data_IF_446743971811
#
_entry.id   IF_446743971811
#
_cell.length_a   1.000
_cell.length_b   1.000
_cell.length_c   1.000
_cell.angle_alpha   90.00
_cell.angle_beta   90.00
_cell.angle_gamma   90.00
#
_symmetry.space_group_name_H-M   'P 1'
#
loop_
_entity.id
_entity.type
_entity.pdbx_description
1 polymer ?
#
# COMPACT_ATOMS: atom_id res chain seq x y z
N UNK A 1 -22.11 -25.95 25.49
CA UNK A 1 -22.32 -26.38 23.52
C UNK A 1 -20.80 -26.33 23.29
N UNK A 2 -20.57 -27.48 22.76
CA UNK A 2 -19.21 -27.81 22.03
C UNK A 2 -19.08 -27.37 21.10
N UNK A 3 -17.61 -26.06 20.75
CA UNK A 3 -16.91 -25.62 19.39
C UNK A 3 -16.66 -26.82 18.83
N UNK A 4 -16.96 -27.03 17.02
CA UNK A 4 -16.06 -27.68 16.54
C UNK A 4 -15.02 -27.22 16.37
N UNK A 5 -14.11 -28.41 16.43
CA UNK A 5 -12.21 -28.32 15.56
C UNK A 5 -12.01 -28.29 14.26
N UNK A 6 -11.86 -27.75 13.60
CA UNK A 6 -11.53 -27.98 12.28
C UNK A 6 -10.47 -27.80 11.86
N UNK A 7 -10.31 -29.08 10.80
CA UNK A 7 -8.51 -29.61 10.67
C UNK A 7 -8.11 -29.11 9.44
N UNK A 8 -8.67 -28.56 8.41
CA UNK A 8 -8.42 -27.84 7.29
C UNK A 8 -8.11 -26.39 6.71
N UNK A 9 -6.86 -26.40 6.02
CA UNK A 9 -5.95 -25.10 5.55
C UNK A 9 -6.89 -24.24 4.73
N UNK A 10 -7.69 -23.52 5.36
CA UNK A 10 -8.46 -22.84 4.47
C UNK A 10 -8.39 -21.16 4.50
N UNK A 11 -7.88 -20.27 3.50
CA UNK A 11 -7.73 -19.14 4.01
C UNK A 11 -6.75 -18.42 3.39
N UNK A 12 -6.22 -17.37 2.81
CA UNK A 12 -5.42 -16.87 2.12
C UNK A 12 -3.66 -16.39 3.26
N UNK A 13 -3.08 -17.35 2.74
CA UNK A 13 -2.24 -17.59 4.33
C UNK A 13 -1.48 -16.19 5.01
N UNK A 14 -1.69 -14.53 4.83
CA UNK A 14 -1.54 -14.12 5.25
C UNK A 14 -2.21 -13.55 6.72
N UNK A 15 -3.54 -13.77 6.43
CA UNK A 15 -4.52 -14.06 7.63
C UNK A 15 -4.49 -15.29 8.49
N UNK A 16 -4.06 -16.13 8.86
CA UNK A 16 -4.15 -17.55 9.20
C UNK A 16 -3.51 -17.27 10.82
N UNK A 17 -4.34 -17.63 11.32
CA UNK A 17 -3.44 -17.39 13.05
C UNK A 17 -2.30 -18.89 13.32
N UNK A 18 -1.37 -18.31 13.70
CA UNK A 18 -0.22 -19.63 14.51
C UNK A 18 -0.76 -21.02 14.84
N UNK A 19 -1.92 -20.99 15.69
CA UNK A 19 -2.59 -22.13 15.68
C UNK A 19 -2.87 -22.80 14.56
N UNK A 20 -3.67 -22.55 13.88
CA UNK A 20 -4.19 -22.49 12.63
C UNK A 20 -3.13 -23.92 11.65
N UNK A 21 -2.06 -23.69 11.59
CA UNK A 21 -0.93 -24.36 10.90
C UNK A 21 -0.76 -25.59 12.09
N UNK A 22 -1.12 -25.28 13.36
CA UNK A 22 -1.13 -26.86 14.14
C UNK A 22 -2.05 -27.17 14.45
N UNK A 23 -3.45 -27.00 13.83
CA UNK A 23 -4.33 -27.73 13.66
C UNK A 23 -4.92 -28.22 14.92
N UNK A 24 -5.50 -27.24 15.90
CA UNK A 24 -5.89 -27.22 16.91
C UNK A 24 -6.02 -25.93 17.07
N UNK A 25 -7.30 -25.25 17.18
CA UNK A 25 -7.92 -24.14 17.10
C UNK A 25 -9.38 -23.76 17.52
N UNK A 26 -9.93 -22.68 17.92
CA UNK A 26 -11.25 -22.28 18.63
C UNK A 26 -11.29 -20.75 17.38
N UNK A 27 -12.60 -19.98 18.17
CA UNK A 27 -13.17 -18.74 17.55
C UNK A 27 -11.89 -17.80 17.80
N UNK A 28 -10.80 -17.58 18.59
CA UNK A 28 -9.91 -16.93 18.34
C UNK A 28 -8.69 -16.84 17.18
N UNK A 29 -9.15 -17.72 16.44
CA UNK A 29 -8.31 -17.13 15.29
C UNK A 29 -9.18 -16.71 14.24
N UNK A 30 -10.32 -15.99 14.59
CA UNK A 30 -10.76 -14.81 13.65
C UNK A 30 -10.36 -13.50 13.88
N UNK A 31 -10.32 -13.16 15.68
CA UNK A 31 -9.62 -11.63 16.16
C UNK A 31 -8.36 -12.09 15.62
N UNK A 32 -7.27 -13.34 15.48
CA UNK A 32 -5.89 -12.44 14.44
C UNK A 32 -6.22 -12.13 13.19
N UNK A 33 -7.42 -12.92 12.75
CA UNK A 33 -7.40 -12.37 11.20
C UNK A 33 -7.73 -10.90 11.41
N UNK A 34 -9.18 -10.59 12.12
CA UNK A 34 -9.21 -9.22 11.95
C UNK A 34 -8.26 -8.26 12.78
N UNK A 35 -7.13 -8.67 13.11
CA UNK A 35 -5.99 -7.86 13.56
C UNK A 35 -5.33 -7.94 12.91
N UNK A 36 -4.96 -8.90 11.78
CA UNK A 36 -4.22 -9.02 10.62
C UNK A 36 -4.81 -7.66 9.50
N UNK A 37 -5.97 -7.75 9.21
CA UNK A 37 -6.80 -6.98 8.70
C UNK A 37 -6.70 -5.11 9.01
N UNK A 38 -6.35 -4.82 10.39
CA UNK A 38 -6.50 -3.87 10.97
C UNK A 38 -5.27 -3.50 11.41
N UNK A 39 -4.21 -4.11 11.02
CA UNK A 39 -2.98 -3.43 10.64
C UNK A 39 -2.54 -3.43 9.62
N UNK A 40 -3.06 -4.06 8.28
CA UNK A 40 -3.03 -3.42 7.43
C UNK A 40 -4.15 -2.33 7.31
N UNK A 41 -4.86 -2.06 7.52
CA UNK A 41 -5.73 -0.88 7.29
C UNK A 41 -4.93 0.29 8.04
N UNK A 42 -4.33 0.22 8.94
CA UNK A 42 -3.46 1.46 9.95
C UNK A 42 -2.06 1.82 9.19
N UNK A 43 -1.65 0.37 8.31
CA UNK A 43 0.20 0.72 7.44
C UNK A 43 0.09 0.42 6.14
N UNK A 44 -0.68 -0.03 5.53
CA UNK A 44 -0.74 -0.50 4.47
C UNK A 44 -0.44 -1.78 4.23
N UNK A 45 0.75 -2.84 4.55
CA UNK A 45 1.55 -3.63 4.91
C UNK A 45 0.76 -4.85 5.51
N UNK A 46 1.08 -6.26 5.06
CA UNK A 46 0.60 -7.34 5.94
C UNK A 46 1.95 -7.61 7.26
N UNK A 47 1.38 -7.91 8.32
CA UNK A 47 2.59 -8.11 9.56
C UNK A 47 3.27 -8.81 9.07
N UNK A 48 3.14 -9.97 8.65
CA UNK A 48 4.12 -11.10 8.32
C UNK A 48 4.26 -11.36 6.53
N UNK A 49 5.28 -11.67 6.11
CA UNK A 49 5.90 -11.38 5.18
C UNK A 49 6.70 -11.90 4.64
N UNK A 50 6.97 -12.86 3.98
CA UNK A 50 8.41 -13.38 3.46
C UNK A 50 8.54 -14.09 1.73
N UNK A 51 9.07 -13.64 1.08
CA UNK A 51 9.20 -14.78 -0.45
C UNK A 51 8.19 -15.39 -0.86
N UNK A 52 8.19 -16.63 -0.10
CA UNK A 52 7.75 -17.99 -0.18
C UNK A 52 6.64 -17.76 1.30
N UNK A 53 5.32 -19.05 0.56
CA UNK A 53 4.47 -19.69 1.10
C UNK A 53 4.78 -19.87 2.45
N UNK A 54 6.17 -20.87 2.48
CA UNK A 54 6.48 -21.42 3.91
C UNK A 54 7.39 -20.48 4.57
N UNK A 55 7.58 -19.06 4.30
CA UNK A 55 8.55 -18.18 4.39
C UNK A 55 7.34 -17.60 5.51
N UNK A 56 5.78 -17.27 4.89
CA UNK A 56 4.94 -16.38 5.50
C UNK A 56 4.57 -17.04 6.98
N UNK A 57 4.79 -19.02 6.57
CA UNK A 57 4.35 -19.23 7.91
C UNK A 57 4.90 -19.45 8.51
N UNK A 58 6.49 -19.49 8.72
CA UNK A 58 7.77 -19.32 9.24
C UNK A 58 7.37 -17.90 9.93
N UNK A 59 6.98 -16.59 9.42
CA UNK A 59 6.99 -15.61 9.71
C UNK A 59 5.68 -15.38 10.83
N UNK A 60 4.48 -16.28 10.43
CA UNK A 60 3.29 -16.43 11.46
C UNK A 60 3.68 -17.15 12.31
N UNK A 61 4.27 -17.74 12.86
CA UNK A 61 4.74 -18.85 13.07
C UNK A 61 5.83 -18.18 14.77
N UNK A 62 6.54 -17.29 14.26
CA UNK A 62 7.44 -16.36 15.08
C UNK A 62 6.72 -14.96 15.74
N UNK A 63 5.40 -14.81 14.92
CA UNK A 63 4.34 -14.16 15.26
C UNK A 63 4.89 -12.71 15.83
N UNK A 64 6.07 -11.93 15.37
CA UNK A 64 6.95 -10.98 15.47
C UNK A 64 6.09 -9.96 14.27
N UNK A 65 5.77 -8.75 15.06
CA UNK A 65 5.04 -7.99 14.67
C UNK A 65 5.77 -6.65 14.87
N UNK A 66 6.33 -5.86 13.58
CA UNK A 66 6.81 -4.52 13.37
C UNK A 66 5.78 -3.64 13.81
N UNK A 67 6.68 -2.59 14.52
CA UNK A 67 6.04 -1.36 15.50
C UNK A 67 6.75 -0.55 15.10
N UNK A 68 7.85 -0.32 14.62
CA UNK A 68 9.00 0.23 14.49
C UNK A 68 8.81 1.43 13.16
N UNK A 69 8.50 0.44 12.22
CA UNK A 69 8.25 0.76 11.04
C UNK A 69 7.11 1.68 11.02
N UNK A 70 7.47 2.89 9.90
CA UNK A 70 6.13 4.23 9.23
C UNK A 70 5.10 3.46 8.88
N UNK A 71 3.92 3.76 9.11
CA UNK A 71 3.44 4.80 9.78
C UNK A 71 3.42 4.69 11.33
N UNK A 72 3.97 3.82 11.94
CA UNK A 72 3.58 3.32 13.19
C UNK A 72 3.98 4.11 14.12
N UNK A 73 5.38 4.51 14.03
CA UNK A 73 5.88 5.46 15.13
C UNK A 73 4.52 7.16 15.49
N UNK A 74 3.90 7.37 14.28
CA UNK A 74 3.13 8.54 14.55
C UNK A 74 1.94 8.11 14.87
N UNK A 75 1.39 6.44 14.32
CA UNK A 75 0.18 6.40 15.39
C UNK A 75 0.34 5.90 16.98
N UNK A 76 -1.44 6.23 17.24
CA UNK A 76 -1.91 6.10 18.75
C UNK A 76 -1.00 4.86 19.53
N UNK A 77 -0.68 5.38 20.64
CA UNK A 77 -0.44 4.51 21.43
C UNK A 77 -1.54 3.18 21.48
N UNK A 78 -2.88 3.64 21.80
CA UNK A 78 -3.84 2.98 21.99
C UNK A 78 -4.26 1.87 20.52
N UNK A 79 -3.63 2.63 19.63
CA UNK A 79 -3.84 1.60 18.27
C UNK A 79 -2.84 0.58 18.21
N UNK A 80 -1.70 0.85 18.90
CA UNK A 80 -0.84 -0.05 19.05
C UNK A 80 -1.05 -1.54 19.76
N UNK A 81 -1.28 -1.12 20.89
CA UNK A 81 -1.87 -1.83 21.89
C UNK A 81 -2.57 -2.90 21.37
N UNK A 82 -4.31 -2.04 21.25
CA UNK A 82 -5.35 -3.16 20.40
C UNK A 82 -4.62 -4.30 18.89
N UNK A 83 -3.84 -3.98 18.12
CA UNK A 83 -3.10 -4.74 17.09
C UNK A 83 -2.50 -5.43 18.00
N UNK A 84 -1.44 -4.99 18.84
CA UNK A 84 -0.39 -5.70 19.78
C UNK A 84 -0.96 -7.17 20.65
N UNK A 85 -2.41 -6.79 21.15
CA UNK A 85 -3.45 -7.74 21.85
C UNK A 85 -4.14 -8.47 21.00
N UNK A 86 -4.36 -8.21 19.96
CA UNK A 86 -5.40 -9.03 18.65
C UNK A 86 -4.40 -9.89 17.96
N UNK A 87 -2.99 -9.92 18.01
CA UNK A 87 -2.05 -10.05 16.97
C UNK A 87 -0.79 -11.26 18.01
N UNK A 88 -1.84 -11.48 19.52
CA UNK A 88 -1.23 -12.00 20.14
C UNK A 88 -0.97 -13.88 19.93
N UNK A 89 0.15 -14.37 19.58
CA UNK A 89 0.35 -15.58 19.40
C UNK A 89 0.01 -16.66 20.59
N UNK A 90 -0.37 -16.42 21.34
CA UNK A 90 -1.24 -17.27 22.57
C UNK A 90 -2.64 -16.91 22.13
N UNK A 91 -2.91 -17.47 22.07
CA UNK A 91 -4.56 -17.46 21.85
C UNK A 91 -5.65 -17.40 23.32
N UNK A 92 -5.39 -17.84 24.31
CA UNK A 92 -5.52 -17.88 25.33
C UNK A 92 -5.05 -16.14 26.09
N UNK A 93 -4.06 -15.45 25.61
CA UNK A 93 -3.95 -13.94 25.93
C UNK A 93 -4.50 -13.34 24.77
N UNK A 94 -4.86 -13.71 23.39
CA UNK A 94 -5.42 -12.80 22.93
C UNK A 94 -7.06 -12.39 23.01
N UNK A 95 -7.18 -11.12 22.93
CA UNK A 95 -8.14 -10.81 23.04
C UNK A 95 -9.71 -11.07 22.23
N UNK A 96 -10.92 -11.16 23.21
CA UNK A 96 -11.59 -11.48 22.60
C UNK A 96 -13.01 -10.67 21.85
N UNK A 97 -14.05 -10.97 20.91
CA UNK A 97 -14.30 -10.01 20.12
C UNK A 97 -15.04 -8.92 21.02
N UNK A 98 -15.95 -9.11 22.46
CA UNK A 98 -16.10 -9.02 23.46
C UNK A 98 -15.19 -7.58 23.56
N UNK A 99 -13.96 -8.10 24.07
CA UNK A 99 -12.76 -7.50 24.65
C UNK A 99 -12.15 -6.02 23.59
N UNK A 100 -12.02 -6.43 22.75
CA UNK A 100 -11.99 -5.77 20.88
C UNK A 100 -12.99 -4.92 20.86
N UNK A 101 -14.36 -5.09 20.94
CA UNK A 101 -15.03 -4.19 21.32
C UNK A 101 -14.87 -3.28 22.26
N UNK A 102 -14.63 -3.18 23.33
CA UNK A 102 -14.56 -2.55 24.74
C UNK A 102 -13.56 -1.94 24.92
N UNK A 103 -12.27 -2.10 23.92
CA UNK A 103 -10.81 -1.22 24.07
C UNK A 103 -11.12 -0.16 23.82
N UNK A 104 -10.34 0.96 24.53
CA UNK A 104 -10.66 2.48 24.54
C UNK A 104 -10.07 3.07 23.64
N UNK A 105 -9.42 2.12 22.59
CA UNK A 105 -9.71 2.61 20.83
C UNK A 105 -10.60 2.25 20.24
N UNK A 106 -11.45 1.45 20.41
CA UNK A 106 -12.49 1.13 19.15
C UNK A 106 -14.24 1.53 19.98
N UNK A 107 -13.99 1.24 21.43
CA UNK A 107 -15.27 1.38 22.05
C UNK A 107 -16.15 2.97 22.02
N UNK A 108 -17.38 2.75 21.73
CA UNK A 108 -17.92 4.34 21.58
C UNK A 108 -17.47 5.13 22.65
N UNK A 109 -17.64 6.35 21.88
CA UNK A 109 -16.64 7.31 22.50
C UNK A 109 -15.20 7.19 22.88
N UNK A 110 -14.52 6.40 22.22
CA UNK A 110 -13.03 5.91 22.13
C UNK A 110 -12.14 6.63 22.22
N UNK A 111 -10.52 6.80 22.19
CA UNK A 111 -9.81 7.59 21.29
C UNK A 111 -9.09 7.21 20.08
N UNK A 112 -9.84 6.30 18.95
CA UNK A 112 -9.61 6.44 17.96
C UNK A 112 -10.35 8.14 17.77
N UNK A 113 -9.39 8.18 16.36
CA UNK A 113 -9.72 9.55 16.40
C UNK A 113 -10.93 9.10 15.10
N UNK A 114 -11.88 10.42 15.28
CA UNK A 114 -12.55 10.00 14.55
C UNK A 114 -12.37 10.95 12.89
N UNK A 115 -11.19 10.86 12.59
CA UNK A 115 -10.06 11.12 11.75
C UNK A 115 -10.70 10.20 10.69
N UNK A 116 -11.08 10.07 9.59
CA UNK A 116 -11.16 9.08 8.63
C UNK A 116 -9.96 8.62 7.88
N UNK A 117 -9.85 7.52 7.58
CA UNK A 117 -8.59 6.25 7.21
C UNK A 117 -8.00 7.44 5.92
N UNK A 118 -9.05 8.22 5.22
CA UNK A 118 -8.81 8.82 4.27
C UNK A 118 -7.85 10.03 4.12
N UNK A 119 -7.45 10.90 5.07
CA UNK A 119 -6.13 11.68 5.34
C UNK A 119 -5.00 10.89 5.00
N UNK A 120 -4.96 9.64 4.62
CA UNK A 120 -3.54 8.88 4.26
C UNK A 120 -4.05 9.08 2.90
N UNK A 121 -5.06 8.19 2.23
CA UNK A 121 -5.55 8.56 0.45
C UNK A 121 -5.49 9.73 0.25
N UNK A 122 -6.24 11.16 0.74
CA UNK A 122 -5.76 12.41 0.70
C UNK A 122 -4.41 12.87 0.37
N UNK A 123 -3.40 12.47 1.18
CA UNK A 123 -2.18 12.95 1.24
C UNK A 123 -1.45 12.09 -0.37
N UNK A 124 -1.84 11.03 0.13
CA UNK A 124 -1.12 10.27 -1.06
C UNK A 124 -1.47 10.41 -2.74
N UNK A 125 -2.34 11.59 -2.79
CA UNK A 125 -4.26 11.53 -4.23
C UNK A 125 -2.97 13.08 -3.84
N UNK A 126 -1.86 13.45 -3.34
CA UNK A 126 -1.62 15.15 -3.47
C UNK A 126 -0.14 15.14 -3.53
N UNK A 127 0.52 13.70 -2.89
CA UNK A 127 1.59 13.37 -3.43
C UNK A 127 1.71 12.96 -4.79
N UNK A 128 1.15 11.81 -5.49
CA UNK A 128 0.60 11.60 -6.67
C UNK A 128 1.18 12.57 -7.59
N UNK A 129 -0.01 14.14 -7.53
CA UNK A 129 0.00 15.03 -7.98
C UNK A 129 1.49 15.97 -8.11
N UNK A 130 2.20 15.69 -6.83
CA UNK A 130 3.40 16.49 -7.05
C UNK A 130 5.38 15.44 -7.95
N UNK A 131 4.94 13.95 -8.09
CA UNK A 131 5.23 13.59 -8.45
C UNK A 131 5.58 13.71 -10.00
N UNK A 132 6.69 13.63 -10.39
CA UNK A 132 7.39 13.53 -11.56
C UNK A 132 6.55 12.55 -12.54
N UNK A 133 7.02 12.68 -14.29
CA UNK A 133 5.54 11.90 -14.85
C UNK A 133 6.03 10.09 -14.87
N UNK A 134 7.69 10.11 -14.96
CA UNK A 134 8.16 8.68 -14.95
C UNK A 134 7.89 8.25 -13.68
N UNK A 135 8.14 8.61 -12.47
CA UNK A 135 7.54 7.94 -11.31
C UNK A 135 6.10 7.59 -11.48
N UNK A 136 5.24 8.34 -12.01
CA UNK A 136 3.53 8.02 -12.07
C UNK A 136 3.44 6.59 -13.10
N UNK A 137 4.30 6.74 -14.35
CA UNK A 137 3.98 5.47 -15.06
C UNK A 137 4.40 4.75 -14.53
N UNK A 138 5.99 4.14 -13.97
CA UNK A 138 6.47 3.45 -13.00
C UNK A 138 5.47 2.61 -11.94
N UNK A 139 4.84 3.95 -11.53
CA UNK A 139 3.27 3.61 -10.19
C UNK A 139 2.89 2.95 -10.61
N UNK A 140 2.27 2.73 -11.78
CA UNK A 140 0.85 2.59 -12.84
C UNK A 140 1.08 1.31 -13.64
N UNK A 141 3.03 0.44 -13.91
CA UNK A 141 3.32 -0.08 -14.19
C UNK A 141 3.06 -1.46 -13.02
N UNK A 142 3.33 -0.75 -11.87
CA UNK A 142 3.99 -1.52 -10.28
C UNK A 142 2.72 -1.90 -10.41
N UNK A 143 1.18 -1.06 -9.97
CA UNK A 143 0.18 -1.49 -9.61
C UNK A 143 -0.35 -2.51 -10.20
N UNK A 144 -0.36 -2.42 -11.83
CA UNK A 144 -0.96 -3.90 -12.40
C UNK A 144 0.06 -5.04 -12.12
N UNK A 145 1.07 -5.22 -11.59
CA UNK A 145 1.74 -6.07 -11.19
C UNK A 145 1.25 -6.89 -9.69
N UNK A 146 0.45 -5.72 -8.74
CA UNK A 146 0.46 -6.32 -7.72
C UNK A 146 -0.58 -7.60 -7.72
N UNK A 147 -1.07 -8.45 -7.01
CA UNK A 147 -1.08 -9.86 -6.50
C UNK A 147 -3.36 -9.17 -6.13
N UNK A 148 -4.76 -9.58 -6.32
CA UNK A 148 -5.68 -9.48 -6.04
C UNK A 148 -5.61 -9.22 -4.92
N UNK A 149 -4.91 -9.85 -3.89
CA UNK A 149 -5.01 -10.15 -2.42
C UNK A 149 -4.43 -8.73 -1.88
N UNK A 150 -3.32 -8.33 -2.60
CA UNK A 150 -2.63 -7.24 -2.30
C UNK A 150 -3.49 -6.15 -2.27
N UNK A 151 -3.91 -5.59 -3.18
CA UNK A 151 -5.09 -4.75 -3.59
C UNK A 151 -6.48 -4.58 -3.34
N UNK A 152 -7.31 -6.13 -2.79
CA UNK A 152 -8.30 -6.09 -2.31
C UNK A 152 -8.75 -4.98 -1.50
N UNK A 153 -8.19 -4.64 -0.32
CA UNK A 153 -8.85 -3.28 0.42
C UNK A 153 -9.47 -1.79 -0.54
N UNK A 154 -8.30 -1.50 -1.33
CA UNK A 154 -8.24 -0.87 -2.47
C UNK A 154 -9.21 -0.82 -3.48
N UNK A 155 -9.76 -2.21 -3.74
CA UNK A 155 -10.66 -2.33 -4.52
C UNK A 155 -12.50 -2.94 -3.88
N UNK A 156 -12.01 -2.73 -2.79
CA UNK A 156 -13.39 -2.61 -1.84
C UNK A 156 -13.73 -1.05 -1.67
N UNK A 157 -12.62 -0.30 -1.50
CA UNK A 157 -12.59 1.30 -1.51
C UNK A 157 -13.26 2.01 -2.73
N UNK A 158 -12.95 1.60 -4.03
CA UNK A 158 -13.31 1.80 -4.92
C UNK A 158 -15.02 1.56 -5.52
N UNK A 159 -15.30 0.53 -4.98
CA UNK A 159 -16.47 -0.26 -4.90
C UNK A 159 -17.08 0.60 -4.49
N UNK A 160 -16.92 1.10 -2.84
CA UNK A 160 -17.75 1.80 -2.26
C UNK A 160 -17.90 2.96 -3.07
N UNK A 161 -16.81 3.88 -3.27
CA UNK A 161 -17.13 5.17 -4.11
C UNK A 161 -18.01 5.29 -5.58
N UNK A 162 -17.52 3.63 -6.63
CA UNK A 162 -18.51 3.98 -7.56
C UNK A 162 -19.64 3.27 -7.19
N UNK A 163 -20.87 4.41 -6.95
CA UNK A 163 -21.84 3.78 -6.80
C UNK A 163 -23.20 3.77 -7.69
N UNK A 164 -22.60 3.95 -8.65
CA UNK A 164 -23.66 3.40 -10.14
C UNK A 164 -23.17 2.35 -10.62
N UNK A 165 -21.52 1.78 -10.00
CA UNK A 165 -20.86 1.07 -10.87
C UNK A 165 -20.80 0.91 -12.41
N UNK A 166 -20.45 2.13 -12.79
CA UNK A 166 -19.85 2.45 -14.36
C UNK A 166 -18.80 2.13 -14.43
N UNK A 167 -18.10 1.49 -13.01
CA UNK A 167 -16.61 1.44 -13.40
C UNK A 167 -15.70 2.25 -13.21
N UNK A 168 -16.06 3.91 -13.10
CA UNK A 168 -15.24 4.65 -13.11
C UNK A 168 -15.87 5.58 -12.21
N UNK A 169 -14.41 6.52 -11.38
CA UNK A 169 -15.21 7.32 -10.22
C UNK A 169 -15.16 8.72 -10.42
N UNK A 170 -16.54 9.36 -10.20
CA UNK A 170 -16.81 10.75 -11.11
C UNK A 170 -16.51 12.07 -9.78
N UNK A 171 -16.18 12.97 -10.51
CA UNK A 171 -15.66 13.79 -9.11
C UNK A 171 -16.92 14.25 -8.30
N UNK A 172 -18.41 13.86 -8.78
CA UNK A 172 -19.50 13.64 -7.18
C UNK A 172 -19.86 12.59 -6.97
N UNK A 173 -18.96 11.36 -7.30
CA UNK A 173 -18.75 10.24 -6.46
C UNK A 173 -17.91 10.17 -5.59
N UNK A 174 -16.56 10.82 -5.94
CA UNK A 174 -15.55 11.18 -5.01
C UNK A 174 -16.09 11.92 -4.03
N UNK A 175 -16.69 12.85 -3.93
CA UNK A 175 -17.10 13.82 -2.71
C UNK A 175 -18.03 13.22 -2.47
N UNK A 176 -18.98 12.33 -2.79
CA UNK A 176 -20.38 11.56 -2.22
C UNK A 176 -19.92 10.59 -1.15
N UNK A 177 -18.59 9.48 -1.68
CA UNK A 177 -17.80 8.49 -1.50
C UNK A 177 -17.05 9.17 -0.17
N UNK A 178 -16.26 10.13 -0.19
CA UNK A 178 -15.60 10.91 0.87
C UNK A 178 -16.61 11.24 2.17
N UNK A 179 -17.35 11.72 1.78
CA UNK A 179 -18.66 12.69 2.81
C UNK A 179 -19.52 11.56 3.27
N UNK A 180 -19.66 10.26 2.40
CA UNK A 180 -20.03 9.07 3.56
C UNK A 180 -19.16 8.68 4.28
N UNK A 181 -18.00 8.93 4.22
CA UNK A 181 -16.64 8.12 5.19
C UNK A 181 -15.98 9.18 6.18
N UNK A 182 -17.13 10.28 6.31
CA UNK A 182 -16.73 11.23 7.56
C UNK A 182 -15.76 12.64 6.97
N UNK A 183 -15.45 12.62 5.74
CA UNK A 183 -14.66 13.36 5.04
C UNK A 183 -15.13 15.05 4.11
N UNK A 184 -15.49 15.55 4.19
CA UNK A 184 -15.62 17.04 4.23
C UNK A 184 -15.07 17.44 2.82
N UNK A 185 -14.87 17.34 1.43
CA UNK A 185 -14.17 17.92 0.45
C UNK A 185 -14.88 19.41 -0.36
N UNK A 186 -14.31 20.32 -0.19
CA UNK A 186 -14.81 21.32 -0.93
C UNK A 186 -14.59 21.14 -2.28
N UNK A 187 -15.23 21.69 -3.17
CA UNK A 187 -15.14 21.41 -4.47
C UNK A 187 -13.90 21.68 -5.60
N UNK A 188 -13.24 22.78 -4.71
CA UNK A 188 -11.80 23.07 -5.04
C UNK A 188 -10.88 21.69 -4.44
N UNK A 189 -11.03 20.90 -3.58
CA UNK A 189 -9.98 19.92 -2.79
C UNK A 189 -10.03 18.55 -4.10
N UNK A 190 -11.95 18.67 -4.12
CA UNK A 190 -12.22 17.05 -4.93
C UNK A 190 -11.38 17.99 -6.51
N UNK A 191 -11.50 18.62 -7.29
CA UNK A 191 -11.61 18.96 -7.94
C UNK A 191 -9.98 18.60 -8.19
N UNK A 192 -8.84 19.10 -7.72
CA UNK A 192 -7.76 19.10 -7.55
C UNK A 192 -6.90 17.58 -7.17
N UNK A 193 -8.27 16.69 -6.49
CA UNK A 193 -7.91 15.40 -6.52
C UNK A 193 -8.14 14.98 -8.08
N UNK A 194 -9.22 14.88 -8.61
CA UNK A 194 -9.93 14.55 -9.71
C UNK A 194 -8.27 15.01 -10.62
N UNK A 195 -8.13 16.09 -11.07
CA UNK A 195 -6.97 16.31 -11.83
C UNK A 195 -5.03 15.40 -11.17
N UNK A 196 -5.26 15.37 -10.23
CA UNK A 196 -4.08 14.33 -9.29
C UNK A 196 -4.28 12.70 -9.97
N UNK A 197 -5.77 11.90 -10.11
CA UNK A 197 -5.83 10.60 -10.09
C UNK A 197 -5.80 10.26 -11.51
N UNK A 198 -6.82 11.28 -12.47
CA UNK A 198 -7.33 11.47 -13.95
C UNK A 198 -6.45 11.77 -14.66
N UNK A 199 -5.49 10.52 -14.89
CA UNK A 199 -3.91 10.37 -16.14
C UNK A 199 -4.27 10.07 -17.36
N UNK A 200 -5.79 10.29 -17.77
CA UNK A 200 -5.56 9.93 -18.86
C UNK A 200 -6.68 11.45 -19.16
N UNK A 201 -7.12 12.17 -18.60
CA UNK A 201 -7.77 13.31 -18.20
C UNK A 201 -9.21 13.03 -18.95
N UNK A 202 -9.70 12.66 -18.88
CA UNK A 202 -11.23 11.83 -19.28
C UNK A 202 -12.62 12.66 -18.03
N UNK A 203 -12.08 13.16 -17.09
CA UNK A 203 -12.53 13.86 -16.17
C UNK A 203 -13.26 12.83 -14.92
N UNK A 204 -13.01 11.25 -15.45
CA UNK A 204 -13.02 10.55 -14.45
C UNK A 204 -11.79 9.51 -13.64
N UNK A 205 -12.13 8.92 -12.59
CA UNK A 205 -11.09 8.23 -12.61
C UNK A 205 -11.77 6.55 -12.33
N UNK A 206 -10.66 6.11 -13.31
CA UNK A 206 -11.20 4.37 -13.32
C UNK A 206 -10.20 3.75 -12.19
N UNK A 207 -10.31 2.29 -12.56
CA UNK A 207 -9.71 1.78 -11.31
C UNK A 207 -8.43 1.55 -10.98
N UNK A 208 -7.92 1.76 -12.15
CA UNK A 208 -6.24 1.30 -12.37
C UNK A 208 -5.83 2.24 -12.07
N UNK A 209 -6.27 3.89 -12.18
CA UNK A 209 -5.96 5.57 -11.72
C UNK A 209 -6.14 4.98 -10.05
N UNK A 210 -7.21 4.92 -9.78
CA UNK A 210 -7.39 4.97 -8.61
C UNK A 210 -6.41 3.87 -7.89
N UNK A 211 -6.38 3.00 -8.48
CA UNK A 211 -5.64 2.07 -7.23
C UNK A 211 -3.90 2.79 -7.45
N UNK A 212 -3.68 3.10 -8.18
CA UNK A 212 -2.33 3.89 -8.95
C UNK A 212 -2.00 4.92 -7.47
N UNK A 213 -2.85 5.51 -7.48
CA UNK A 213 -3.08 7.04 -6.90
C UNK A 213 -2.99 6.98 -5.49
N UNK A 214 -4.23 5.59 -5.07
CA UNK A 214 -4.02 5.47 -3.63
C UNK A 214 -2.59 4.81 -3.04
N UNK A 215 -2.44 3.91 -3.82
CA UNK A 215 -1.32 2.76 -3.35
C UNK A 215 -0.48 3.51 -2.60
N UNK A 216 0.01 2.56 -1.36
CA UNK A 216 1.02 3.01 -0.31
C UNK A 216 2.43 3.01 -1.01
N UNK A 217 3.48 3.90 -0.97
CA UNK A 217 5.03 3.73 -1.29
C UNK A 217 5.14 2.84 -0.60
N UNK A 218 5.22 2.45 0.81
CA UNK A 218 6.06 1.05 1.08
C UNK A 218 5.88 -0.25 0.42
N UNK A 219 4.52 -0.72 -0.18
CA UNK A 219 4.31 -1.94 -0.94
C UNK A 219 5.04 -1.57 -2.47
N UNK A 220 5.09 -0.41 -2.44
CA UNK A 220 6.47 0.06 -3.59
C UNK A 220 7.88 -0.43 -3.82
N UNK A 221 8.09 -0.08 -2.61
CA UNK A 221 9.47 -0.34 -2.11
C UNK A 221 9.65 -1.63 -2.22
N UNK A 222 9.42 -2.66 -2.41
CA UNK A 222 9.58 -4.35 -2.67
C UNK A 222 10.26 -4.84 -3.50
N UNK A 223 11.41 -4.79 -3.96
CA UNK A 223 12.36 -5.17 -4.53
C UNK A 223 12.13 -5.88 -6.05
N UNK A 224 11.27 -6.91 -5.80
CA UNK A 224 10.15 -7.53 -6.62
C UNK A 224 9.74 -6.86 -7.61
N UNK A 225 9.06 -5.35 -7.34
CA UNK A 225 8.37 -4.51 -7.73
C UNK A 225 9.01 -3.77 -8.50
N UNK A 226 9.97 -3.12 -7.98
CA UNK A 226 10.55 -1.95 -8.78
C UNK A 226 11.22 -2.31 -10.00
N UNK A 227 12.21 -4.26 -9.24
CA UNK A 227 12.39 -5.15 -10.15
C UNK A 227 11.60 -5.13 -11.82
N UNK A 228 10.33 -5.56 -11.57
CA UNK A 228 9.67 -5.79 -12.55
C UNK A 228 9.07 -4.11 -13.12
N UNK A 229 9.22 -3.31 -12.81
CA UNK A 229 9.00 -1.93 -12.97
C UNK A 229 9.84 -1.83 -14.31
N UNK A 230 11.21 -1.95 -13.52
CA UNK A 230 12.29 -1.02 -14.54
C UNK A 230 12.47 -2.13 -15.39
N UNK A 231 12.16 -3.44 -15.78
CA UNK A 231 11.82 -4.23 -16.90
C UNK A 231 10.79 -4.00 -17.79
N UNK A 232 9.94 -3.82 -17.21
CA UNK A 232 9.00 -3.16 -18.43
C UNK A 232 9.69 -1.93 -19.02
N UNK A 233 10.09 -0.89 -18.68
CA UNK A 233 11.02 0.37 -19.29
C UNK A 233 11.91 -0.20 -19.94
N UNK A 234 13.06 -1.28 -19.50
CA UNK A 234 14.21 -1.52 -20.20
C UNK A 234 13.89 -3.06 -21.42
N UNK A 235 13.90 -2.18 -22.23
CA UNK A 235 12.78 -3.70 -23.52
C UNK A 235 14.26 -4.00 -24.00
N UNK A 236 15.30 -3.85 -24.48
CA UNK A 236 16.36 -4.13 -24.72
C UNK A 236 16.99 -5.19 -23.22
N UNK A 237 16.81 -5.63 -22.55
CA UNK A 237 17.43 -6.00 -21.29
C UNK A 237 19.08 -5.24 -21.17
N UNK A 238 19.18 -4.15 -21.67
CA UNK A 238 20.57 -3.24 -21.53
C UNK A 238 21.11 -3.23 -19.74
N UNK A 239 20.03 -2.93 -19.14
CA UNK A 239 20.20 -2.95 -17.59
C UNK A 239 20.34 -1.59 -17.41
N UNK A 240 19.34 -0.23 -18.82
CA UNK A 240 19.68 1.32 -18.97
C UNK A 240 18.63 0.87 -19.22
N UNK A 241 17.73 2.11 -18.79
CA UNK A 241 16.21 2.76 -19.57
C UNK A 241 16.96 4.03 -20.20
N UNK A 242 16.88 3.98 -22.08
CA UNK A 242 17.16 5.03 -22.81
C UNK A 242 15.83 5.91 -22.49
N UNK A 243 16.12 7.00 -23.35
CA UNK A 243 15.09 8.12 -23.80
C UNK A 243 14.25 7.47 -24.15
N UNK A 244 14.67 6.63 -25.40
CA UNK A 244 13.70 6.00 -26.56
C UNK A 244 12.86 5.42 -25.62
N UNK A 245 13.29 4.63 -24.95
CA UNK A 245 12.45 3.74 -24.19
C UNK A 245 11.86 3.97 -23.11
N UNK A 246 12.19 5.65 -22.45
CA UNK A 246 11.46 6.05 -21.49
C UNK A 246 10.11 6.83 -22.82
N UNK A 247 10.04 7.38 -23.45
CA UNK A 247 9.19 7.78 -24.60
C UNK A 247 8.55 7.28 -25.03
N UNK A 248 8.83 5.68 -25.66
CA UNK A 248 7.65 4.68 -25.77
C UNK A 248 7.09 4.33 -24.66
N UNK A 249 7.40 4.50 -23.82
CA UNK A 249 6.47 3.82 -22.45
C UNK A 249 5.47 4.88 -21.89
N UNK A 250 6.23 6.20 -22.17
CA UNK A 250 5.34 7.36 -21.54
C UNK A 250 3.86 7.64 -23.15
N UNK A 251 4.01 7.29 -23.99
CA UNK A 251 3.38 7.03 -25.15
C UNK A 251 2.39 6.60 -24.84
N UNK A 252 2.77 5.11 -24.73
CA UNK A 252 1.42 3.80 -24.46
C UNK A 252 0.39 4.52 -23.16
N UNK A 253 1.00 4.80 -22.38
CA UNK A 253 0.19 5.63 -21.00
C UNK A 253 -0.50 6.57 -21.57
N UNK A 254 -0.73 7.24 -22.82
CA UNK A 254 -0.96 8.41 -22.84
C UNK A 254 -0.77 9.64 -22.14
N UNK A 255 0.51 9.56 -21.43
CA UNK A 255 1.36 10.70 -20.92
C UNK A 255 2.19 11.40 -21.18
N UNK A 256 2.11 11.23 -22.74
CA UNK A 256 2.81 12.04 -23.60
C UNK A 256 2.22 13.68 -23.92
N UNK A 257 2.83 14.89 -23.29
CA UNK A 257 2.16 16.22 -23.09
C UNK A 257 2.90 16.94 -23.83
N UNK A 258 4.20 16.91 -24.57
CA UNK A 258 5.44 17.08 -25.50
C UNK A 258 5.88 18.42 -24.39
N UNK A 259 6.49 17.79 -23.48
CA UNK A 259 7.80 17.96 -22.29
C UNK A 259 8.60 17.39 -22.45
N UNK A 260 9.77 17.94 -22.75
CA UNK A 260 10.94 17.33 -22.84
C UNK A 260 11.57 16.38 -22.12
N UNK A 261 11.40 14.77 -22.31
CA UNK A 261 11.91 13.62 -22.21
C UNK A 261 13.40 14.16 -21.17
N UNK A 262 13.93 14.81 -21.43
CA UNK A 262 15.25 15.18 -21.09
C UNK A 262 15.15 16.02 -19.76
N UNK A 263 14.66 16.61 -19.58
CA UNK A 263 14.26 17.44 -18.15
C UNK A 263 13.57 16.27 -16.97
N UNK A 264 13.30 15.38 -17.67
CA UNK A 264 12.94 13.98 -16.11
C UNK A 264 14.47 13.14 -16.56
N UNK A 265 14.79 13.01 -17.24
CA UNK A 265 16.15 11.91 -17.31
C UNK A 265 16.96 13.37 -16.43
N UNK A 266 17.32 14.49 -17.08
CA UNK A 266 18.26 15.13 -16.35
C UNK A 266 17.96 15.11 -14.39
N UNK A 267 16.29 14.93 -14.26
CA UNK A 267 15.77 15.06 -12.81
C UNK A 267 16.04 13.50 -11.92
N UNK A 268 16.85 12.45 -12.60
CA UNK A 268 16.97 10.81 -12.02
C UNK A 268 18.36 10.96 -12.42
N UNK A 269 18.92 10.95 -13.63
CA UNK A 269 20.31 11.01 -14.03
C UNK A 269 21.23 11.41 -13.12
N UNK A 270 21.89 10.17 -12.38
CA UNK A 270 22.65 11.22 -11.30
C UNK A 270 24.40 11.18 -11.67
N UNK A 271 24.96 10.43 -12.74
CA UNK A 271 26.33 10.18 -13.03
C UNK A 271 26.36 10.20 -14.43
N UNK A 272 25.31 11.54 -14.72
CA UNK A 272 24.79 12.23 -16.58
C UNK A 272 25.54 10.80 -17.85
N UNK A 273 25.16 10.39 -17.50
CA UNK A 273 25.61 9.11 -18.92
C UNK A 273 24.33 9.44 -19.69
N UNK A 274 22.90 9.77 -19.43
CA UNK A 274 21.94 10.23 -20.57
C UNK A 274 21.30 9.02 -20.60
N UNK A 275 21.18 8.20 -19.45
CA UNK A 275 20.18 7.05 -19.31
C UNK A 275 19.97 6.79 -17.75
N UNK A 276 19.17 5.75 -17.22
CA UNK A 276 18.78 5.79 -16.33
C UNK A 276 19.12 4.37 -15.71
N UNK A 277 19.99 4.03 -15.17
CA UNK A 277 20.24 2.73 -14.31
C UNK A 277 19.26 2.08 -13.07
N UNK A 278 19.29 0.90 -12.94
CA UNK A 278 18.32 0.58 -11.64
C UNK A 278 18.70 1.43 -10.47
N UNK A 279 19.74 1.65 -10.41
CA UNK A 279 20.34 2.26 -8.70
C UNK A 279 19.28 3.85 -8.87
N UNK A 280 19.31 4.50 -9.85
CA UNK A 280 18.91 5.78 -10.34
C UNK A 280 17.17 5.74 -10.20
N UNK A 281 17.14 4.80 -10.86
CA UNK A 281 15.47 4.22 -11.21
C UNK A 281 14.81 4.02 -9.82
N UNK A 282 15.79 2.99 -8.83
CA UNK A 282 14.91 2.97 -7.25
C UNK A 282 15.41 4.34 -6.81
N UNK A 283 16.66 4.97 -6.56
CA UNK A 283 16.80 6.09 -6.02
C UNK A 283 15.10 7.55 -6.37
N UNK A 284 14.76 7.75 -7.37
CA UNK A 284 13.85 8.34 -8.32
C UNK A 284 12.19 7.91 -7.58
N UNK A 285 12.56 5.91 -7.23
CA UNK A 285 10.89 5.87 -6.27
C UNK A 285 10.98 5.72 -5.34
N UNK A 286 12.25 6.10 -4.55
CA UNK A 286 12.61 6.28 -3.34
C UNK A 286 12.51 8.21 -2.86
N UNK A 287 12.47 8.97 -3.98
CA UNK A 287 12.84 10.56 -3.44
C UNK A 287 11.42 11.16 -3.73
N UNK A 288 10.88 11.90 -2.37
CA UNK A 288 9.77 12.40 -2.11
C UNK A 288 9.02 11.15 -1.05
N UNK A 289 9.76 10.07 -0.61
CA UNK A 289 9.37 9.40 0.57
C UNK A 289 9.91 10.80 1.54
N UNK A 290 9.75 10.97 2.62
CA UNK A 290 10.18 11.64 3.53
C UNK A 290 10.88 11.10 4.98
N UNK A 291 11.25 9.80 4.48
CA UNK A 291 11.33 8.80 5.10
C UNK A 291 12.93 8.31 5.05
N UNK A 292 13.40 7.91 3.74
CA UNK A 292 14.55 7.13 3.48
C UNK A 292 15.70 8.11 3.37
N UNK A 293 15.94 8.25 4.25
CA UNK A 293 17.51 9.19 4.56
C UNK A 293 18.40 7.55 3.98
N UNK A 294 19.82 7.80 3.64
CA UNK A 294 20.49 6.63 3.54
C UNK A 294 20.99 5.85 4.36
N UNK A 295 20.76 4.35 4.21
CA UNK A 295 21.23 3.50 5.17
C UNK A 295 22.73 3.41 5.42
N UNK A 296 23.47 4.21 5.54
CA UNK A 296 24.63 4.02 6.14
C UNK A 296 25.17 2.56 6.11
N UNK A 297 26.02 1.93 5.60
CA UNK A 297 26.22 0.46 5.30
C UNK A 297 27.35 0.85 6.34
N UNK A 298 26.85 -0.09 7.89
CA UNK A 298 28.03 -0.75 8.94
C UNK A 298 28.98 -1.75 8.11
N UNK A 299 30.24 -0.95 8.13
CA UNK A 299 30.90 -2.24 7.75
C UNK A 299 31.28 -3.03 8.36
N UNK A 300 31.28 -3.77 8.93
CA UNK A 300 31.61 -4.76 9.76
C UNK A 300 33.48 -5.06 9.59
N UNK A 301 34.31 -4.42 10.19
CA UNK A 301 35.69 -4.53 10.00
C UNK A 301 36.02 -5.66 11.41
N UNK A 302 35.94 -6.85 10.50
CA UNK A 302 36.80 -8.04 11.90
C UNK A 302 37.90 -7.49 12.34
N UNK A 303 38.67 -7.21 12.98
CA UNK A 303 39.69 -7.61 13.60
C UNK A 303 39.56 -7.80 15.34
#
# INVERSE_FOLDING_TARGET
MGGETFKDIVGSAYYIAPEVLKRKYGPEVDIWSVGVMLYILLCGVPPFWAETENGIFNAILRAHVDFSSEPWPSLSPQAKDLVKKMLNSDPKQRLTAYQVLNHPWIKEDGEAPDTPLDNAVLERLKQFRAMNKFKKVALRVIAGCLSEEEIMGLKQMFKSMDTDNSGTITLEELKQGLQKQGTRLSEYEAKQLMEAADADGNGTIDYEEFITATMHMNRMDREEHLYTAFHYFDKDNSGYITIEELEQALREHGMHDGRDIKEIISEVDSDNDGRINYEEFVAMMRIGNPEVGPKKRRDIIMT
#
